data_IF_805768162614
#
_entry.id   IF_805768162614
#
_cell.length_a   1.000
_cell.length_b   1.000
_cell.length_c   1.000
_cell.angle_alpha   90.00
_cell.angle_beta   90.00
_cell.angle_gamma   90.00
#
_symmetry.space_group_name_H-M   'P 1'
#
loop_
_entity.id
_entity.type
_entity.pdbx_description
1 polymer ?
#
# COMPACT_ATOMS: atom_id res chain seq x y z
N UNK A 1 13.94 -15.38 18.62
CA UNK A 1 14.38 -14.16 17.75
C UNK A 1 14.80 -13.85 16.52
N UNK A 2 13.98 -15.08 15.69
CA UNK A 2 13.60 -14.80 14.16
C UNK A 2 12.30 -14.73 13.56
N UNK A 3 11.10 -14.68 14.83
CA UNK A 3 10.14 -14.45 14.43
C UNK A 3 9.62 -12.82 14.06
N UNK A 4 9.95 -12.27 15.15
CA UNK A 4 10.36 -10.47 15.09
C UNK A 4 10.89 -9.51 14.19
N UNK A 5 11.68 -10.11 13.59
CA UNK A 5 12.36 -9.39 12.65
C UNK A 5 12.15 -9.26 11.12
N UNK A 6 10.94 -10.54 10.24
CA UNK A 6 10.20 -10.56 9.80
C UNK A 6 8.88 -9.46 9.51
N UNK A 7 7.94 -9.93 11.04
CA UNK A 7 7.41 -8.66 11.07
C UNK A 7 7.46 -7.22 11.03
N UNK A 8 8.53 -6.58 11.44
CA UNK A 8 8.78 -5.26 11.56
C UNK A 8 9.43 -4.91 10.04
N UNK A 9 10.28 -5.80 9.20
CA UNK A 9 10.10 -5.82 7.51
C UNK A 9 8.92 -5.51 7.01
N UNK A 10 8.42 -6.05 7.14
CA UNK A 10 6.31 -5.82 6.37
C UNK A 10 6.07 -5.05 7.18
N UNK A 11 6.11 -4.31 8.32
CA UNK A 11 5.42 -3.23 8.84
C UNK A 11 5.81 -1.81 8.21
N UNK A 12 7.45 -2.01 7.69
CA UNK A 12 8.44 -0.78 7.27
C UNK A 12 8.15 -0.96 5.65
N UNK A 13 8.14 -2.05 5.17
CA UNK A 13 7.24 -1.91 4.24
C UNK A 13 5.99 -1.61 3.91
N UNK A 14 4.86 -1.63 4.89
CA UNK A 14 3.81 -1.53 4.70
C UNK A 14 3.84 0.24 4.67
N UNK A 15 4.55 0.70 5.67
CA UNK A 15 3.95 1.87 5.52
C UNK A 15 5.11 3.09 4.80
N UNK A 16 6.28 2.24 3.68
CA UNK A 16 6.70 2.72 2.69
C UNK A 16 5.88 2.89 1.67
N UNK A 17 4.92 2.01 1.52
CA UNK A 17 4.06 1.84 0.11
C UNK A 17 2.76 2.92 0.76
N UNK A 18 2.54 2.98 1.52
CA UNK A 18 1.17 4.26 2.41
C UNK A 18 1.94 5.29 2.03
N UNK A 19 3.42 5.80 2.38
CA UNK A 19 4.07 7.16 1.72
C UNK A 19 4.40 7.34 0.25
N UNK A 20 4.24 6.40 -0.20
CA UNK A 20 4.57 6.22 -2.08
C UNK A 20 2.79 6.68 -2.60
N UNK A 21 1.93 6.19 -2.23
CA UNK A 21 0.71 6.19 -2.20
C UNK A 21 0.29 7.30 -2.01
N UNK A 22 0.21 8.38 -1.04
CA UNK A 22 0.11 9.72 -0.46
C UNK A 22 0.52 10.58 -1.48
N UNK A 23 1.84 10.25 -1.90
CA UNK A 23 2.71 11.29 -2.66
C UNK A 23 2.19 10.85 -4.67
N UNK A 24 1.95 9.60 -5.01
CA UNK A 24 1.44 9.86 -5.89
C UNK A 24 -0.21 10.13 -6.02
N UNK A 25 -1.48 9.81 -5.33
CA UNK A 25 -2.19 10.87 -5.27
C UNK A 25 -1.98 12.43 -5.19
N UNK A 26 -0.98 12.97 -4.53
CA UNK A 26 -0.63 14.09 -4.86
C UNK A 26 -0.05 14.97 -6.02
N UNK A 27 0.42 13.94 -6.51
CA UNK A 27 0.83 13.78 -8.04
C UNK A 27 0.09 14.11 -8.95
N UNK A 28 -0.91 12.80 -9.17
CA UNK A 28 -2.15 13.19 -9.68
C UNK A 28 -3.29 13.92 -9.64
N UNK A 29 -3.49 14.30 -8.95
CA UNK A 29 -4.53 15.75 -8.69
C UNK A 29 -3.96 16.71 -9.14
N UNK A 30 -2.38 17.10 -8.82
CA UNK A 30 -1.83 17.98 -9.56
C UNK A 30 -1.70 17.91 -11.08
N UNK A 31 -1.56 17.33 -11.65
CA UNK A 31 -1.28 16.99 -12.92
C UNK A 31 -2.98 16.79 -13.73
N UNK A 32 -4.17 16.32 -12.71
CA UNK A 32 -5.45 16.53 -13.23
C UNK A 32 -5.92 18.05 -13.64
N UNK A 33 -4.91 19.00 -13.09
CA UNK A 33 -5.39 20.20 -12.53
C UNK A 33 -4.70 21.44 -13.65
N UNK A 34 -3.17 20.34 -13.95
CA UNK A 34 -2.64 20.68 -15.48
C UNK A 34 -3.24 20.00 -16.76
N UNK A 35 -4.05 19.65 -16.76
CA UNK A 35 -4.10 18.67 -18.04
C UNK A 35 -3.42 17.87 -18.38
N UNK A 36 -2.51 17.06 -17.77
CA UNK A 36 -1.76 16.28 -18.15
C UNK A 36 -2.31 14.58 -18.11
N UNK A 37 -3.20 14.05 -18.76
CA UNK A 37 -4.11 12.65 -18.32
C UNK A 37 -2.95 11.88 -19.00
N UNK A 38 -1.98 12.19 -20.16
CA UNK A 38 -0.98 10.86 -20.19
C UNK A 38 -0.59 10.63 -18.89
N UNK A 39 -0.20 11.60 -18.11
CA UNK A 39 0.69 11.15 -17.19
C UNK A 39 0.03 10.75 -15.53
N UNK A 40 -0.72 11.03 -15.88
CA UNK A 40 -2.15 10.88 -14.51
C UNK A 40 -2.76 9.29 -14.97
N UNK A 41 -2.60 8.76 -15.69
CA UNK A 41 -3.18 7.37 -16.16
C UNK A 41 -1.69 6.28 -15.73
N UNK A 42 -0.52 6.89 -16.11
CA UNK A 42 0.36 6.34 -15.43
C UNK A 42 0.63 6.21 -14.82
N UNK A 43 0.74 7.19 -13.62
CA UNK A 43 0.50 7.59 -12.07
C UNK A 43 -0.83 6.62 -11.01
N UNK A 44 -1.51 6.68 -11.91
CA UNK A 44 -3.02 5.92 -11.66
C UNK A 44 -2.53 3.78 -11.43
N UNK A 45 -1.90 3.92 -12.69
CA UNK A 45 -1.51 2.12 -13.11
C UNK A 45 -1.10 1.96 -11.90
N UNK A 46 0.20 2.87 -11.22
CA UNK A 46 1.37 2.59 -10.02
C UNK A 46 0.64 2.33 -8.67
N UNK A 47 -0.37 3.19 -8.58
CA UNK A 47 -1.34 3.63 -7.56
C UNK A 47 -2.13 2.44 -7.06
N UNK A 48 -2.69 1.91 -8.25
CA UNK A 48 -3.48 1.26 -7.76
C UNK A 48 -2.89 -0.90 -7.86
N UNK A 49 -1.52 -0.73 -8.46
CA UNK A 49 -0.52 -1.94 -8.23
C UNK A 49 -0.04 -1.65 -6.39
N UNK A 50 -0.32 -0.52 -5.92
CA UNK A 50 0.54 -0.96 -4.46
C UNK A 50 -0.69 -0.70 -3.94
N UNK A 51 -2.03 -0.57 -4.14
CA UNK A 51 -3.37 -0.66 -3.50
C UNK A 51 -3.31 -2.13 -3.19
N UNK A 52 -3.51 -3.22 -4.38
CA UNK A 52 -3.74 -4.52 -4.69
C UNK A 52 -2.39 -5.18 -3.77
N UNK A 53 -1.03 -4.47 -3.75
CA UNK A 53 0.22 -5.01 -3.37
C UNK A 53 -0.22 -5.51 -1.76
N UNK A 54 -0.75 -4.24 -1.02
CA UNK A 54 -1.32 -3.86 0.22
C UNK A 54 -2.08 -4.84 0.78
N UNK A 55 -3.13 -4.80 -0.21
CA UNK A 55 -4.43 -5.79 0.06
C UNK A 55 -3.95 -7.00 -0.01
N UNK A 56 -3.09 -8.05 -0.80
CA UNK A 56 -2.13 -8.86 -1.15
C UNK A 56 -1.28 -9.12 0.86
N UNK A 57 -0.83 -8.34 1.08
CA UNK A 57 0.04 -8.54 2.17
C UNK A 57 -0.98 -8.48 3.73
N UNK A 58 -1.82 -7.71 3.14
CA UNK A 58 -3.24 -7.82 4.53
C UNK A 58 -3.61 -8.90 4.68
N UNK A 59 -4.18 -9.31 3.63
CA UNK A 59 -4.63 -10.96 3.86
C UNK A 59 -3.86 -11.97 3.36
N UNK A 60 -2.75 -11.98 3.23
CA UNK A 60 -1.59 -12.91 3.77
C UNK A 60 -0.68 -12.71 5.13
N UNK A 61 -1.59 -12.03 6.18
CA UNK A 61 -1.42 -11.80 7.53
C UNK A 61 -2.33 -12.38 8.05
N UNK A 62 -2.34 -13.63 8.90
CA UNK A 62 -2.95 -14.94 9.54
C UNK A 62 -4.10 -13.88 10.61
N UNK A 63 -5.12 -14.07 10.51
CA UNK A 63 -5.63 -13.73 11.30
C UNK A 63 -5.45 -13.84 12.83
N UNK A 64 -4.77 -13.57 13.40
CA UNK A 64 -4.05 -13.89 15.10
C UNK A 64 -5.92 -13.67 15.93
N UNK A 65 -5.36 -15.55 15.85
CA UNK A 65 -6.78 -16.65 16.47
C UNK A 65 -7.44 -15.97 17.32
N UNK A 66 -8.29 -15.34 17.79
CA UNK A 66 -9.46 -14.40 18.25
C UNK A 66 -9.78 -16.16 18.27
N UNK A 67 -9.93 -16.90 19.24
CA UNK A 67 -10.93 -17.50 19.70
C UNK A 67 -11.03 -18.18 21.19
N UNK A 68 -11.99 -17.27 21.37
CA UNK A 68 -13.01 -16.82 22.64
C UNK A 68 -14.43 -16.79 22.39
N UNK A 69 -15.40 -17.64 22.69
CA UNK A 69 -15.31 -18.58 23.83
C UNK A 69 -16.67 -19.54 22.96
N UNK A 70 -16.30 -20.58 23.90
CA UNK A 70 -17.86 -21.81 23.88
C UNK A 70 -17.32 -22.44 25.47
#
# INVERSE_FOLDING_TARGET
>A
MLKTKSGHLCLYMYMKLLEENDQLIRCIVEYQSKGRATDCVQYQHILHRNLIYLATIADATPPSSQKTVD
#
